data_IF_728217879141
#
_entry.id   IF_728217879141
#
_cell.length_a   1.000
_cell.length_b   1.000
_cell.length_c   1.000
_cell.angle_alpha   90.00
_cell.angle_beta   90.00
_cell.angle_gamma   90.00
#
_symmetry.space_group_name_H-M   'P 1'
#
loop_
_entity.id
_entity.type
_entity.pdbx_description
1 polymer ?
#
# COMPACT_ATOMS: atom_id res chain seq x y z
N UNK A 1 -38.56 58.58 47.02
CA UNK A 1 -39.13 57.13 46.30
C UNK A 1 -38.38 56.75 45.17
N UNK A 2 -37.65 55.96 45.28
CA UNK A 2 -36.93 55.11 44.09
C UNK A 2 -37.20 54.14 43.74
N UNK A 3 -37.31 54.12 42.91
CA UNK A 3 -37.77 52.83 41.83
C UNK A 3 -36.45 52.00 41.28
N UNK A 4 -36.29 50.61 41.73
CA UNK A 4 -35.30 49.73 41.61
C UNK A 4 -35.86 49.15 40.39
N UNK A 5 -35.17 49.58 39.19
CA UNK A 5 -34.99 48.43 38.10
C UNK A 5 -34.50 47.61 37.71
N UNK A 6 -34.57 46.36 37.86
CA UNK A 6 -34.43 45.12 37.91
C UNK A 6 -33.92 44.25 36.77
N UNK A 7 -32.83 44.64 36.21
CA UNK A 7 -32.56 43.95 34.81
C UNK A 7 -32.58 42.37 34.60
N UNK A 8 -33.15 41.82 34.13
CA UNK A 8 -32.85 40.04 33.92
C UNK A 8 -31.96 39.94 32.36
N UNK A 9 -30.89 39.29 33.27
CA UNK A 9 -30.29 38.63 32.21
C UNK A 9 -30.44 37.02 31.96
N UNK A 10 -30.90 37.56 30.38
CA UNK A 10 -31.30 35.79 30.32
C UNK A 10 -30.16 35.03 29.52
N UNK A 11 -29.73 34.10 30.59
CA UNK A 11 -28.24 33.15 30.24
C UNK A 11 -28.93 32.48 29.19
N UNK A 12 -28.76 32.65 27.92
CA UNK A 12 -28.83 31.78 26.52
C UNK A 12 -27.70 30.54 27.12
N UNK A 13 -28.34 29.18 27.43
CA UNK A 13 -27.58 28.23 27.12
C UNK A 13 -27.53 27.72 25.69
N UNK A 14 -26.48 27.94 24.98
CA UNK A 14 -26.07 27.39 23.84
C UNK A 14 -25.94 25.46 24.04
N UNK A 15 -26.61 24.91 24.03
CA UNK A 15 -26.55 23.35 23.56
C UNK A 15 -25.84 22.62 22.65
N UNK A 16 -24.41 22.87 22.39
CA UNK A 16 -23.99 22.25 21.69
C UNK A 16 -24.10 20.72 21.29
N UNK A 17 -25.20 19.85 20.55
CA UNK A 17 -25.32 18.69 20.23
C UNK A 17 -23.98 18.09 19.43
N UNK A 18 -23.20 17.61 20.72
CA UNK A 18 -22.30 16.99 19.80
C UNK A 18 -22.78 15.67 19.38
N UNK A 19 -23.31 15.46 18.38
CA UNK A 19 -23.59 14.41 17.11
C UNK A 19 -22.25 13.75 17.34
N UNK A 20 -21.69 12.78 18.12
CA UNK A 20 -21.16 11.63 17.76
C UNK A 20 -21.49 10.85 16.62
N UNK A 21 -20.73 10.91 16.08
CA UNK A 21 -20.61 9.90 14.80
C UNK A 21 -19.81 8.92 15.48
N UNK A 22 -20.80 7.95 15.41
CA UNK A 22 -20.19 6.48 15.70
C UNK A 22 -19.27 6.27 14.68
N UNK A 23 -18.04 6.05 14.94
CA UNK A 23 -17.21 5.75 13.73
C UNK A 23 -17.48 3.94 14.16
N UNK A 24 -17.36 3.64 12.73
CA UNK A 24 -17.36 2.08 12.33
C UNK A 24 -15.76 1.49 12.57
N UNK A 25 -15.41 0.90 13.68
CA UNK A 25 -13.61 0.44 13.61
C UNK A 25 -14.29 -1.58 13.22
N UNK A 26 -12.80 -1.90 12.68
CA UNK A 26 -13.15 -2.93 12.53
C UNK A 26 -12.80 -3.91 13.51
N UNK A 27 -13.66 -4.85 13.68
CA UNK A 27 -13.09 -5.76 14.39
C UNK A 27 -11.48 -6.63 14.11
N UNK A 28 -10.61 -6.71 15.15
CA UNK A 28 -9.37 -7.09 15.14
C UNK A 28 -9.75 -8.39 15.05
N UNK A 29 -8.79 -9.11 13.83
CA UNK A 29 -8.75 -10.19 13.13
C UNK A 29 -8.61 -11.14 14.54
N UNK A 30 -7.65 -11.38 15.16
CA UNK A 30 -7.51 -12.73 16.65
C UNK A 30 -8.60 -12.45 17.40
N UNK A 31 -9.56 -11.75 17.60
CA UNK A 31 -10.80 -11.69 18.03
C UNK A 31 -11.70 -12.24 17.12
N UNK A 32 -11.74 -12.94 16.19
CA UNK A 32 -12.77 -13.67 15.59
C UNK A 32 -12.64 -14.95 15.96
N UNK A 33 -13.23 -15.87 15.93
CA UNK A 33 -13.15 -17.17 16.14
C UNK A 33 -13.84 -17.79 14.81
N UNK A 34 -13.33 -18.65 13.88
CA UNK A 34 -13.75 -19.41 13.02
C UNK A 34 -14.52 -20.61 13.74
N UNK A 35 -15.66 -20.69 14.07
CA UNK A 35 -16.51 -21.96 14.69
C UNK A 35 -16.84 -23.50 13.36
N UNK A 36 -17.11 -22.77 12.19
CA UNK A 36 -17.81 -23.14 11.41
C UNK A 36 -17.02 -24.62 10.89
N UNK A 37 -17.86 -26.05 10.70
CA UNK A 37 -17.09 -26.92 10.22
C UNK A 37 -16.77 -26.70 8.44
N UNK A 38 -17.34 -25.59 7.62
CA UNK A 38 -17.12 -25.22 6.61
C UNK A 38 -15.59 -24.78 6.75
N UNK A 39 -14.96 -23.49 7.38
CA UNK A 39 -14.53 -22.80 7.42
C UNK A 39 -12.93 -23.57 8.00
N UNK A 40 -13.06 -24.27 9.17
CA UNK A 40 -12.12 -24.82 9.66
C UNK A 40 -10.76 -25.64 9.43
N UNK A 41 -11.63 -26.67 8.12
CA UNK A 41 -10.93 -27.16 7.57
C UNK A 41 -9.87 -26.56 6.35
N UNK A 42 -10.40 -25.34 6.28
CA UNK A 42 -10.25 -24.25 4.95
C UNK A 42 -8.78 -23.64 5.43
N UNK A 43 -8.71 -23.40 6.73
CA UNK A 43 -7.89 -22.79 7.74
C UNK A 43 -7.11 -23.39 7.70
N UNK A 44 -7.00 -25.06 8.35
CA UNK A 44 -6.13 -26.03 8.47
C UNK A 44 -5.17 -26.23 6.89
N UNK A 45 -6.06 -26.08 5.81
CA UNK A 45 -5.58 -26.87 4.46
C UNK A 45 -4.69 -25.29 4.29
N UNK A 46 -5.19 -24.28 4.90
CA UNK A 46 -4.34 -22.72 4.36
C UNK A 46 -3.02 -22.76 4.89
N UNK A 47 -2.96 -23.31 6.12
CA UNK A 47 -1.36 -23.60 7.00
C UNK A 47 -0.75 -24.62 6.85
N UNK A 48 -1.00 -25.67 6.54
CA UNK A 48 -0.46 -26.77 6.28
C UNK A 48 0.12 -26.76 4.94
N UNK A 49 -0.56 -26.56 3.87
CA UNK A 49 -0.25 -26.97 2.59
C UNK A 49 -0.43 -25.57 1.55
N UNK A 50 -1.37 -24.39 1.82
CA UNK A 50 -0.73 -23.53 0.83
C UNK A 50 0.49 -22.13 1.45
N UNK A 51 0.20 -22.23 2.48
CA UNK A 51 1.45 -21.69 3.02
C UNK A 51 3.32 -21.80 2.75
N UNK A 52 2.94 -23.24 2.96
CA UNK A 52 4.27 -23.64 2.91
C UNK A 52 4.77 -23.91 1.39
N UNK A 53 3.87 -24.05 0.31
CA UNK A 53 4.03 -24.11 -1.08
C UNK A 53 3.94 -22.47 -1.26
N UNK A 54 3.22 -21.52 -0.93
CA UNK A 54 3.90 -20.31 -1.06
C UNK A 54 4.93 -19.61 -1.44
N UNK A 55 5.39 -20.06 0.21
CA UNK A 55 6.80 -19.44 0.69
C UNK A 55 7.94 -20.21 -0.01
N UNK A 56 7.64 -21.70 -0.87
CA UNK A 56 8.45 -22.22 -1.43
C UNK A 56 8.65 -21.87 -3.21
N UNK A 57 7.31 -21.16 -3.04
CA UNK A 57 7.05 -20.17 -4.77
C UNK A 57 7.94 -18.65 -4.71
N UNK A 58 7.96 -18.18 -4.04
CA UNK A 58 8.25 -17.08 -3.65
C UNK A 58 10.19 -16.87 -2.64
N UNK A 59 10.76 -18.07 -2.65
CA UNK A 59 11.87 -18.35 -2.51
C UNK A 59 12.83 -17.57 -3.63
N UNK A 60 12.71 -17.56 -4.69
CA UNK A 60 12.98 -16.25 -5.53
C UNK A 60 13.49 -15.08 -5.31
N UNK A 61 12.19 -14.67 -4.40
CA UNK A 61 11.84 -12.95 -3.94
C UNK A 61 13.29 -12.86 -2.85
N UNK A 62 13.26 -14.13 -1.75
CA UNK A 62 14.26 -14.47 -1.15
C UNK A 62 15.65 -14.50 -1.51
N UNK A 63 15.64 -15.18 -2.48
CA UNK A 63 17.06 -14.75 -2.69
C UNK A 63 17.66 -13.73 -3.51
N UNK A 64 16.66 -12.96 -4.47
CA UNK A 64 16.81 -11.80 -4.46
C UNK A 64 17.22 -10.26 -3.72
N UNK A 65 16.51 -9.99 -2.22
CA UNK A 65 16.47 -9.42 -1.00
C UNK A 65 18.29 -9.98 -0.74
N UNK A 66 18.25 -11.61 -0.53
CA UNK A 66 19.40 -11.79 -0.15
C UNK A 66 20.84 -11.06 -1.01
N UNK A 67 20.67 -11.30 -2.29
CA UNK A 67 21.81 -10.82 -3.14
C UNK A 67 21.81 -8.87 -2.51
N UNK A 68 20.82 -8.45 -2.87
CA UNK A 68 20.94 -7.24 -2.39
C UNK A 68 21.84 -6.89 -1.31
N UNK A 69 21.29 -7.65 -0.22
CA UNK A 69 21.98 -8.03 1.05
C UNK A 69 23.42 -8.30 1.43
N UNK A 70 23.90 -8.88 0.61
CA UNK A 70 25.61 -9.04 0.22
C UNK A 70 25.76 -8.70 -0.48
N UNK A 71 25.29 -7.73 -1.65
CA UNK A 71 26.11 -6.71 -2.94
C UNK A 71 26.33 -5.68 -1.50
N UNK A 72 25.54 -5.45 -0.20
CA UNK A 72 25.83 -3.79 0.40
C UNK A 72 26.82 -4.37 1.06
N UNK A 73 27.25 -5.68 1.46
CA UNK A 73 28.45 -6.10 2.30
C UNK A 73 29.63 -5.80 1.89
N UNK A 74 28.97 -5.87 0.17
CA UNK A 74 30.80 -5.69 -0.87
C UNK A 74 30.84 -7.04 -1.37
N UNK A 75 30.46 -8.17 -1.26
CA UNK A 75 30.07 -9.40 -2.01
C UNK A 75 29.60 -9.12 -3.68
N UNK A 76 30.47 -9.74 -4.13
CA UNK A 76 30.18 -10.27 -5.46
C UNK A 76 28.69 -11.11 -6.22
N UNK A 77 27.51 -10.30 -6.46
CA UNK A 77 26.36 -11.52 -6.53
C UNK A 77 26.44 -11.50 -7.85
N UNK A 78 25.55 -12.14 -8.31
CA UNK A 78 25.29 -13.50 -9.62
C UNK A 78 24.26 -12.40 -10.36
N UNK A 79 24.54 -12.65 -11.76
CA UNK A 79 23.58 -11.71 -12.77
C UNK A 79 22.21 -12.24 -12.27
N UNK A 80 21.74 -12.43 -11.52
CA UNK A 80 19.98 -13.04 -11.11
C UNK A 80 19.40 -11.78 -11.53
N UNK A 81 18.04 -11.90 -12.50
CA UNK A 81 17.21 -11.13 -13.34
C UNK A 81 15.60 -11.41 -12.86
N UNK A 82 15.34 -11.30 -11.85
CA UNK A 82 13.87 -11.40 -11.49
C UNK A 82 12.95 -10.22 -12.20
N UNK A 83 11.81 -10.49 -12.12
CA UNK A 83 10.51 -9.65 -12.57
C UNK A 83 10.57 -8.85 -11.42
N UNK A 84 10.29 -7.35 -11.74
CA UNK A 84 10.46 -6.18 -11.18
C UNK A 84 9.59 -6.14 -9.88
N UNK A 85 8.64 -7.01 -10.12
CA UNK A 85 7.96 -7.51 -8.77
C UNK A 85 7.77 -8.21 -7.60
N UNK A 86 9.12 -9.36 -8.25
CA UNK A 86 9.00 -10.54 -7.52
C UNK A 86 9.17 -10.31 -6.09
N UNK A 87 9.64 -9.36 -5.35
CA UNK A 87 9.36 -9.41 -4.03
C UNK A 87 8.30 -8.88 -3.49
N UNK A 88 7.22 -8.28 -3.96
CA UNK A 88 5.57 -8.28 -3.78
C UNK A 88 4.94 -9.72 -3.61
N UNK A 89 5.58 -10.36 -3.76
CA UNK A 89 4.92 -11.91 -3.70
C UNK A 89 5.60 -12.22 -2.67
N UNK A 90 6.50 -12.37 -2.09
CA UNK A 90 7.22 -12.97 -1.56
C UNK A 90 6.18 -11.74 -0.09
N UNK A 91 6.29 -10.24 0.26
CA UNK A 91 5.34 -9.85 0.85
C UNK A 91 4.06 -9.94 1.11
N UNK A 92 3.22 -10.23 0.23
CA UNK A 92 2.01 -10.31 0.12
C UNK A 92 1.51 -11.92 0.77
N UNK A 93 2.93 -13.18 0.64
CA UNK A 93 2.77 -14.06 1.26
C UNK A 93 2.76 -14.34 2.95
N UNK A 94 4.14 -13.61 2.96
CA UNK A 94 4.28 -12.60 4.67
C UNK A 94 2.89 -12.25 5.45
N UNK A 95 2.31 -11.35 4.55
CA UNK A 95 1.11 -10.72 5.34
C UNK A 95 0.10 -11.73 5.44
N UNK A 96 -0.62 -12.57 4.44
CA UNK A 96 -1.50 -13.79 4.73
C UNK A 96 -1.23 -14.73 5.53
N UNK A 97 0.36 -15.50 5.61
CA UNK A 97 0.39 -16.05 6.66
C UNK A 97 0.64 -15.43 7.97
N UNK A 98 0.74 -14.03 8.13
CA UNK A 98 0.76 -13.80 9.34
C UNK A 98 -0.36 -13.69 9.94
N UNK A 99 -1.51 -13.31 8.87
CA UNK A 99 -3.06 -13.49 9.89
C UNK A 99 -3.05 -14.78 9.80
N UNK A 100 -2.85 -15.87 9.83
CA UNK A 100 -2.98 -17.36 10.03
C UNK A 100 -2.41 -17.62 11.32
N UNK A 101 -1.04 -16.96 11.70
CA UNK A 101 -0.28 -16.89 12.88
C UNK A 101 -1.08 -16.28 14.24
N UNK A 102 -2.17 -15.20 13.44
CA UNK A 102 -2.82 -14.38 14.84
C UNK A 102 -3.91 -15.52 15.11
N UNK A 103 -4.26 -16.55 14.53
CA UNK A 103 -5.10 -17.64 14.79
C UNK A 103 -4.85 -18.59 15.58
N UNK A 104 -3.43 -18.53 15.96
CA UNK A 104 -2.75 -19.65 16.91
C UNK A 104 -1.93 -19.52 16.89
N UNK A 105 -1.07 -19.99 17.80
CA UNK A 105 0.71 -19.85 18.01
C UNK A 105 1.27 -21.14 17.12
N UNK A 106 2.44 -20.75 16.64
CA UNK A 106 2.92 -21.45 15.29
C UNK A 106 4.60 -20.70 15.44
N UNK A 107 5.14 -21.23 16.36
CA UNK A 107 6.62 -20.99 16.38
C UNK A 107 7.40 -21.41 14.99
N UNK A 108 6.78 -22.39 14.40
CA UNK A 108 7.34 -22.43 13.33
C UNK A 108 7.32 -21.71 12.04
N UNK A 109 6.59 -21.28 12.34
CA UNK A 109 6.17 -19.92 10.64
C UNK A 109 6.53 -18.91 11.48
N UNK A 110 6.91 -18.68 12.83
CA UNK A 110 7.27 -17.46 13.24
C UNK A 110 8.71 -17.42 13.36
N UNK A 111 9.62 -18.14 13.38
CA UNK A 111 11.15 -18.53 12.82
C UNK A 111 11.03 -18.63 11.39
N UNK A 112 10.07 -18.59 11.03
CA UNK A 112 10.30 -18.86 9.58
C UNK A 112 10.25 -16.68 9.11
N UNK A 113 9.21 -15.96 9.45
CA UNK A 113 9.16 -15.08 9.43
C UNK A 113 10.46 -14.41 9.83
N UNK A 114 10.86 -14.91 10.70
CA UNK A 114 12.37 -14.13 11.28
C UNK A 114 13.44 -14.49 10.66
N UNK A 115 13.94 -15.45 10.25
CA UNK A 115 15.05 -15.19 9.18
C UNK A 115 14.68 -14.44 7.82
N UNK A 116 13.43 -14.27 7.22
CA UNK A 116 13.24 -13.31 6.18
C UNK A 116 13.29 -12.24 6.15
N UNK A 117 12.79 -11.52 7.39
CA UNK A 117 12.73 -10.00 8.07
C UNK A 117 14.22 -9.56 8.38
N UNK A 118 14.92 -10.59 8.91
CA UNK A 118 16.81 -10.65 8.67
C UNK A 118 17.06 -10.34 7.32
N UNK A 119 16.82 -11.64 6.15
CA UNK A 119 17.07 -10.63 4.93
C UNK A 119 16.76 -9.46 4.54
N UNK A 120 15.33 -9.13 4.41
CA UNK A 120 14.92 -7.91 4.05
C UNK A 120 15.68 -6.59 4.81
N UNK A 121 15.89 -6.74 6.10
CA UNK A 121 16.38 -5.43 6.96
C UNK A 121 17.63 -5.19 7.00
N UNK A 122 18.25 -6.70 6.09
CA UNK A 122 20.34 -6.42 5.17
C UNK A 122 19.87 -5.61 3.87
N UNK A 123 18.74 -6.19 3.34
CA UNK A 123 18.65 -6.04 2.28
C UNK A 123 18.44 -4.14 2.17
N UNK A 124 18.16 -3.51 2.95
CA UNK A 124 17.85 -1.96 3.14
C UNK A 124 18.84 -0.96 2.85
N UNK A 125 18.81 -0.09 2.16
CA UNK A 125 19.61 0.60 2.15
C UNK A 125 20.09 1.74 3.19
N UNK A 126 20.93 2.50 3.57
CA UNK A 126 21.64 3.59 4.71
C UNK A 126 20.52 4.21 4.51
N UNK A 127 19.91 5.00 3.91
CA UNK A 127 19.38 6.05 3.80
C UNK A 127 17.25 5.65 3.39
N UNK A 128 17.43 4.29 3.31
CA UNK A 128 16.06 3.96 3.34
C UNK A 128 15.58 3.12 2.14
N UNK A 129 16.17 3.24 1.94
CA UNK A 129 15.65 2.69 -0.25
C UNK A 129 15.73 0.99 -0.12
N UNK A 130 14.84 0.71 -0.70
CA UNK A 130 14.94 -0.93 -0.78
C UNK A 130 14.66 -1.37 -2.47
N UNK A 131 15.24 -1.83 -3.20
CA UNK A 131 14.40 -2.17 -4.41
C UNK A 131 15.65 -3.03 -4.67
N UNK A 132 16.31 -4.72 -5.04
CA UNK A 132 17.01 -5.15 -5.37
C UNK A 132 17.91 -4.67 -6.42
N UNK A 133 16.92 -5.08 -7.63
CA UNK A 133 17.46 -4.59 -8.72
C UNK A 133 18.05 -3.23 -9.28
N UNK A 134 17.87 -2.38 -8.34
CA UNK A 134 18.80 -1.39 -8.89
C UNK A 134 19.50 -1.45 -7.59
N UNK A 135 19.68 -2.08 -6.36
CA UNK A 135 20.81 -2.32 -5.35
C UNK A 135 22.01 -2.99 -6.17
N UNK A 136 21.92 -3.94 -6.57
CA UNK A 136 22.90 -4.91 -7.28
C UNK A 136 23.29 -4.38 -8.47
N UNK A 137 22.69 -3.40 -9.43
CA UNK A 137 22.68 -2.60 -10.45
C UNK A 137 23.09 -3.77 -11.46
N UNK A 138 22.48 -5.02 -11.12
CA UNK A 138 22.20 -6.06 -11.94
C UNK A 138 20.72 -6.08 -12.74
N UNK A 139 20.16 -4.87 -12.82
CA UNK A 139 18.99 -4.60 -13.56
C UNK A 139 18.52 -5.40 -14.74
N UNK A 140 17.02 -6.02 -14.32
CA UNK A 140 16.66 -7.02 -15.52
C UNK A 140 16.10 -6.21 -16.50
N UNK A 141 15.28 -5.11 -16.81
CA UNK A 141 14.65 -4.59 -18.01
C UNK A 141 15.00 -2.44 -17.51
N UNK A 142 15.60 -2.71 -18.06
CA UNK A 142 15.84 -1.02 -17.81
C UNK A 142 15.27 -0.62 -18.52
N UNK A 143 14.44 -1.28 -19.83
CA UNK A 143 13.51 -0.13 -20.44
C UNK A 143 11.92 0.09 -19.49
N UNK A 144 11.73 -0.99 -18.68
CA UNK A 144 10.43 -0.38 -17.62
C UNK A 144 10.98 -0.66 -15.85
N UNK A 145 12.44 -0.62 -15.95
CA UNK A 145 12.82 -0.25 -14.37
C UNK A 145 13.91 1.28 -14.73
N UNK A 146 14.07 1.21 -15.67
CA UNK A 146 15.15 3.12 -15.97
C UNK A 146 16.25 2.53 -15.35
N UNK A 147 17.73 3.46 -15.07
CA UNK A 147 18.57 2.92 -15.15
C UNK A 147 19.30 3.71 -13.65
N UNK A 148 18.69 4.42 -12.74
CA UNK A 148 18.30 4.59 -11.59
C UNK A 148 16.65 4.66 -11.28
N UNK A 149 16.83 4.47 -9.29
CA UNK A 149 16.44 4.83 -8.44
C UNK A 149 15.00 5.77 -8.85
N UNK A 150 13.78 5.36 -9.37
CA UNK A 150 12.73 5.85 -9.15
C UNK A 150 12.62 6.98 -10.70
N UNK A 151 13.61 6.59 -11.95
CA UNK A 151 13.67 7.23 -12.99
C UNK A 151 12.37 6.59 -13.80
N UNK A 152 11.94 5.56 -13.68
CA UNK A 152 10.50 5.17 -14.16
C UNK A 152 9.11 4.75 -13.59
N UNK A 153 9.11 5.33 -12.37
CA UNK A 153 7.91 5.57 -11.97
C UNK A 153 6.82 5.02 -12.06
N UNK A 154 6.08 4.95 -13.00
CA UNK A 154 4.89 4.24 -13.84
C UNK A 154 5.59 2.80 -14.14
N UNK A 155 6.68 2.51 -14.43
CA UNK A 155 6.82 1.22 -14.90
C UNK A 155 7.35 0.23 -14.04
N UNK A 156 8.02 0.87 -13.01
CA UNK A 156 9.21 -0.30 -11.73
C UNK A 156 8.93 -0.68 -11.18
N UNK A 157 7.52 -0.44 -10.77
CA UNK A 157 6.97 -1.22 -9.42
C UNK A 157 7.70 -1.25 -8.32
N UNK A 158 8.49 0.29 -7.90
CA UNK A 158 9.06 0.40 -6.80
C UNK A 158 8.23 0.62 -5.63
N UNK A 159 7.39 1.54 -5.80
CA UNK A 159 6.64 2.12 -5.06
C UNK A 159 5.53 0.79 -4.44
N UNK A 160 5.32 0.12 -5.40
CA UNK A 160 4.23 -1.39 -5.46
C UNK A 160 4.90 -2.17 -4.58
N UNK A 161 5.81 -2.89 -4.56
CA UNK A 161 6.63 -3.59 -3.69
C UNK A 161 6.79 -2.87 -2.23
N UNK A 162 7.14 -1.81 -2.54
CA UNK A 162 7.30 -1.40 -0.65
C UNK A 162 6.08 -1.20 -0.10
N UNK A 163 4.95 -0.84 -1.31
CA UNK A 163 3.59 -0.81 -0.41
C UNK A 163 3.34 -2.04 0.25
N UNK A 164 3.37 -3.78 -0.65
CA UNK A 164 3.05 -4.77 -0.19
C UNK A 164 3.89 -5.08 1.41
N UNK A 165 5.54 -4.70 0.97
CA UNK A 165 5.95 -4.82 2.22
C UNK A 165 5.58 -4.06 3.37
N UNK A 166 4.92 -2.75 3.71
CA UNK A 166 4.31 -2.18 4.43
C UNK A 166 2.99 -3.13 5.30
N UNK A 167 2.32 -3.64 4.29
CA UNK A 167 1.14 -4.26 4.76
C UNK A 167 2.20 -5.74 4.82
N UNK A 168 2.74 -6.37 4.77
CA UNK A 168 3.38 -7.30 5.54
C UNK A 168 4.18 -7.29 6.99
N UNK A 169 4.26 -5.80 6.78
CA UNK A 169 5.26 -5.63 8.09
C UNK A 169 4.30 -5.04 9.20
N UNK A 170 3.11 -4.86 8.84
CA UNK A 170 1.86 -4.55 9.97
C UNK A 170 1.45 -5.80 10.61
N UNK A 171 0.81 -6.64 9.54
CA UNK A 171 0.51 -7.88 9.79
C UNK A 171 1.45 -8.59 10.83
N UNK A 172 2.50 -8.93 10.25
CA UNK A 172 3.49 -9.27 11.22
C UNK A 172 3.60 -8.60 12.37
N UNK A 173 3.80 -7.52 12.52
CA UNK A 173 3.67 -6.64 13.71
C UNK A 173 2.52 -6.83 14.46
N UNK A 174 1.20 -6.75 14.37
CA UNK A 174 0.38 -7.08 14.93
C UNK A 174 -0.15 -8.63 15.00
N UNK A 175 0.84 -9.96 14.56
CA UNK A 175 0.70 -10.90 14.86
C UNK A 175 1.46 -11.19 15.68
N UNK A 176 2.44 -10.83 16.18
CA UNK A 176 3.73 -11.16 17.16
C UNK A 176 4.13 -10.28 17.81
N UNK A 177 3.75 -8.88 17.77
CA UNK A 177 4.44 -7.72 18.46
C UNK A 177 6.16 -7.41 17.52
N UNK A 178 6.41 -8.10 17.36
CA UNK A 178 7.80 -7.88 16.82
C UNK A 178 8.07 -6.41 15.49
N UNK A 179 8.56 -5.94 16.18
CA UNK A 179 8.86 -4.11 15.55
C UNK A 179 9.74 -4.15 14.20
N UNK A 180 10.79 -5.13 14.21
CA UNK A 180 11.58 -4.82 13.45
C UNK A 180 11.43 -4.51 11.84
N UNK A 181 10.43 -5.24 11.31
CA UNK A 181 10.08 -5.33 9.89
C UNK A 181 9.33 -3.75 9.66
N UNK A 182 8.53 -3.29 10.92
CA UNK A 182 7.97 -2.46 10.97
C UNK A 182 8.82 -1.14 10.66
N UNK A 183 9.78 -1.30 11.05
CA UNK A 183 10.84 0.05 11.66
C UNK A 183 11.71 -0.15 10.42
N UNK A 184 11.63 -1.21 9.06
CA UNK A 184 12.27 -1.37 7.55
C UNK A 184 11.32 -0.41 6.91
N UNK A 185 9.52 -1.04 7.14
CA UNK A 185 8.93 -0.07 6.77
C UNK A 185 8.63 1.55 7.15
N UNK A 186 8.77 1.90 8.24
CA UNK A 186 8.72 3.18 8.45
C UNK A 186 10.07 4.09 7.82
N UNK A 187 11.02 3.39 8.09
CA UNK A 187 12.53 3.99 7.57
C UNK A 187 12.65 4.57 5.89
N UNK A 188 11.60 2.80 5.21
CA UNK A 188 11.82 3.26 3.72
C UNK A 188 10.61 4.18 3.40
N UNK A 189 9.81 4.30 4.41
CA UNK A 189 8.59 5.57 4.08
C UNK A 189 9.10 6.82 4.45
N UNK A 190 9.70 7.15 5.41
CA UNK A 190 10.33 8.22 5.79
C UNK A 190 11.52 8.62 4.30
N UNK A 191 11.93 7.32 3.99
CA UNK A 191 12.70 7.98 2.38
C UNK A 191 11.87 7.97 1.51
N UNK A 192 11.26 7.53 0.91
CA UNK A 192 9.85 8.06 0.04
C UNK A 192 9.35 9.42 0.32
N UNK A 193 9.16 9.99 1.40
CA UNK A 193 8.64 11.11 2.00
C UNK A 193 9.72 12.12 1.44
N UNK A 194 10.83 11.87 1.97
CA UNK A 194 11.99 12.87 1.08
C UNK A 194 12.29 13.38 -0.43
N UNK A 195 12.21 11.33 -0.82
CA UNK A 195 12.26 11.75 -2.41
C UNK A 195 11.31 12.11 -3.06
N UNK A 196 9.86 11.92 -2.56
CA UNK A 196 8.93 12.40 -3.58
C UNK A 196 8.08 13.29 -3.03
N UNK A 197 8.23 14.07 -2.16
CA UNK A 197 7.71 15.74 -1.10
C UNK A 197 8.39 16.84 -1.07
N UNK A 198 9.81 16.12 -0.20
CA UNK A 198 10.43 17.08 0.60
C UNK A 198 11.59 17.77 -0.72
N UNK A 199 12.01 16.83 -1.52
CA UNK A 199 13.32 16.63 -2.50
C UNK A 199 14.82 16.21 -1.90
N UNK A 200 15.45 15.41 -2.25
CA UNK A 200 16.66 14.44 -1.66
C UNK A 200 17.61 14.77 -2.43
N UNK A 201 18.98 15.64 -2.40
CA UNK A 201 20.51 15.94 -2.95
C UNK A 201 20.58 14.29 -3.97
N UNK A 202 20.24 13.45 -3.22
CA UNK A 202 20.85 11.63 -4.35
C UNK A 202 19.85 11.66 -5.31
N UNK A 203 18.33 12.26 -5.01
CA UNK A 203 17.29 11.86 -6.34
C UNK A 203 16.94 13.16 -7.26
N UNK A 204 16.64 12.81 -8.03
CA UNK A 204 15.89 13.88 -9.17
C UNK A 204 17.00 15.12 -8.88
N UNK A 205 18.18 15.40 -9.06
CA UNK A 205 19.03 16.52 -8.57
C UNK A 205 18.55 17.72 -7.84
N UNK A 206 17.75 16.71 -6.72
CA UNK A 206 17.19 17.84 -5.54
C UNK A 206 15.85 18.24 -5.43
N UNK A 207 15.20 17.46 -6.30
CA UNK A 207 13.47 18.33 -6.83
C UNK A 207 12.93 17.10 -6.35
N UNK A 208 11.57 17.65 -5.39
CA UNK A 208 10.76 16.50 -5.01
C UNK A 208 10.56 15.47 -6.91
N UNK A 209 10.17 14.62 -6.63
CA UNK A 209 9.61 13.76 -7.32
C UNK A 209 8.25 14.37 -8.56
N UNK A 210 7.19 14.23 -7.11
CA UNK A 210 5.74 14.56 -7.60
C UNK A 210 5.25 13.56 -8.63
N UNK A 211 5.54 12.69 -8.54
CA UNK A 211 4.49 11.64 -9.14
C UNK A 211 3.90 10.16 -8.49
N UNK A 212 2.91 10.13 -8.76
CA UNK A 212 2.31 8.78 -8.48
C UNK A 212 2.48 7.73 -9.12
N UNK A 213 2.21 6.73 -7.92
CA UNK A 213 2.69 4.84 -8.29
C UNK A 213 2.31 4.69 -9.17
N UNK A 214 2.90 4.10 -10.52
CA UNK A 214 2.37 3.40 -11.69
C UNK A 214 1.54 2.31 -11.39
N UNK A 215 1.50 1.59 -10.32
CA UNK A 215 0.69 1.00 -9.97
C UNK A 215 0.25 0.97 -8.48
N UNK A 216 -0.68 1.27 -8.04
CA UNK A 216 -1.52 2.09 -7.31
C UNK A 216 -1.27 0.45 -5.51
N UNK A 217 -1.01 0.84 -4.51
CA UNK A 217 -0.82 -0.18 -3.45
C UNK A 217 0.28 0.75 -2.33
N UNK A 218 1.02 1.71 -2.90
CA UNK A 218 1.61 2.33 -1.76
C UNK A 218 0.22 3.54 -0.91
N UNK A 219 -0.35 3.88 -1.61
CA UNK A 219 -1.59 4.71 -0.74
C UNK A 219 -2.68 3.99 0.17
N UNK A 220 -2.76 3.08 0.17
CA UNK A 220 -3.59 1.73 0.35
C UNK A 220 -2.75 2.02 2.06
N UNK A 221 -1.36 1.01 1.72
CA UNK A 221 -0.33 0.90 2.76
C UNK A 221 -0.01 1.72 3.92
N UNK A 222 -0.08 3.32 2.93
CA UNK A 222 0.24 4.40 4.10
C UNK A 222 -0.55 4.46 5.11
N UNK A 223 -2.01 4.66 4.34
CA UNK A 223 -3.08 4.47 5.29
C UNK A 223 -3.13 3.77 6.30
N UNK A 224 -2.78 2.42 6.02
CA UNK A 224 -2.73 1.28 7.56
C UNK A 224 -1.76 1.43 8.18
N UNK A 225 -0.52 1.93 7.58
CA UNK A 225 0.86 2.29 8.29
C UNK A 225 0.53 3.40 9.50
N UNK A 226 -0.02 4.41 9.22
CA UNK A 226 -0.43 5.60 9.47
C UNK A 226 -1.24 5.14 11.01
N UNK A 227 -2.21 4.38 10.62
CA UNK A 227 -3.02 3.49 11.86
C UNK A 227 -2.79 2.88 13.17
N UNK A 228 -1.55 1.92 12.73
CA UNK A 228 -0.85 1.36 13.30
C UNK A 228 0.23 1.84 13.84
N UNK A 229 0.94 2.74 13.60
CA UNK A 229 1.86 4.10 13.85
C UNK A 229 1.27 5.11 14.90
N UNK A 230 0.43 5.48 14.46
CA UNK A 230 -0.14 6.23 14.92
C UNK A 230 0.19 7.95 14.36
N UNK A 231 1.06 7.75 13.62
CA UNK A 231 1.97 8.94 12.72
C UNK A 231 1.18 9.19 11.70
N UNK A 232 0.84 10.64 11.58
CA UNK A 232 0.17 11.58 10.18
C UNK A 232 0.72 11.57 9.36
N UNK A 233 2.37 11.90 9.27
CA UNK A 233 2.80 11.85 8.28
C UNK A 233 2.29 10.86 6.94
N UNK A 234 2.14 9.33 7.12
CA UNK A 234 2.01 8.64 6.45
C UNK A 234 0.67 8.68 5.78
N UNK A 235 -0.13 8.93 6.56
CA UNK A 235 -1.87 9.60 6.31
C UNK A 235 -1.65 10.84 5.25
N UNK A 236 -0.54 11.54 5.49
CA UNK A 236 -0.31 13.06 4.28
C UNK A 236 0.04 12.61 3.44
N UNK A 237 0.89 11.57 2.99
CA UNK A 237 1.65 10.92 1.92
C UNK A 237 0.44 10.31 1.16
N UNK A 238 0.15 9.55 1.65
CA UNK A 238 -1.65 8.75 1.30
C UNK A 238 -1.95 9.99 0.24
N UNK A 239 -2.51 10.90 1.01
CA UNK A 239 -3.65 11.68 0.26
C UNK A 239 -2.96 12.72 -0.66
N UNK A 240 -1.32 13.23 -0.43
CA UNK A 240 -0.52 13.73 -1.49
C UNK A 240 -0.27 12.86 -2.72
N UNK A 241 -0.27 11.30 -2.74
CA UNK A 241 -0.06 10.71 -3.70
C UNK A 241 -1.10 10.81 -4.54
N UNK A 242 -2.54 10.72 -3.76
CA UNK A 242 -3.68 10.47 -4.71
C UNK A 242 -4.09 11.84 -4.80
N UNK A 243 -3.58 12.84 -4.57
CA UNK A 243 -3.90 14.60 -4.99
C UNK A 243 -3.07 14.39 -6.56
N UNK A 244 -1.79 14.01 -6.67
CA UNK A 244 -0.83 14.24 -7.65
C UNK A 244 -1.54 13.14 -9.14
N UNK A 245 -2.19 12.07 -8.83
CA UNK A 245 -2.66 11.68 -9.79
C UNK A 245 -3.68 11.69 -10.64
N UNK A 246 -3.48 11.64 -11.92
CA UNK A 246 -4.46 12.16 -13.00
C UNK A 246 -3.93 13.78 -13.15
N UNK A 247 -2.75 14.45 -12.67
CA UNK A 247 -2.55 16.02 -12.79
C UNK A 247 -0.88 16.05 -13.31
N UNK A 248 -0.25 14.86 -12.73
CA UNK A 248 1.56 14.97 -12.84
C UNK A 248 2.28 13.69 -13.97
N UNK A 249 1.26 12.94 -14.61
CA UNK A 249 1.33 12.30 -15.18
C UNK A 249 2.64 11.96 -16.43
N UNK A 250 3.74 11.28 -16.14
CA UNK A 250 4.62 11.61 -17.03
C UNK A 250 4.74 10.00 -18.09
N UNK A 251 4.81 10.05 -19.05
CA UNK A 251 4.82 8.97 -20.07
C UNK A 251 6.31 8.48 -20.33
N UNK A 252 6.60 7.06 -19.46
CA UNK A 252 8.18 6.85 -19.16
C UNK A 252 8.20 5.43 -19.53
N UNK A 253 9.76 5.22 -20.61
CA UNK A 253 9.80 3.88 -20.55
C UNK A 253 9.28 3.36 -22.37
N UNK A 254 9.98 1.94 -22.84
CA UNK A 254 8.70 1.45 -23.99
C UNK A 254 7.64 0.80 -23.91
N UNK A 255 6.48 1.17 -24.95
CA UNK A 255 5.30 0.87 -24.76
C UNK A 255 4.86 1.42 -23.58
N UNK A 256 4.69 2.75 -23.48
CA UNK A 256 3.96 3.99 -22.83
C UNK A 256 2.56 3.39 -22.41
N UNK A 257 2.65 3.36 -21.10
CA UNK A 257 1.35 2.68 -20.73
C UNK A 257 0.68 3.85 -21.07
N UNK A 258 -0.93 3.50 -21.25
CA UNK A 258 -1.73 4.61 -21.46
C UNK A 258 -2.25 5.38 -19.71
N UNK A 259 -2.32 6.68 -19.62
CA UNK A 259 -3.28 7.50 -18.42
C UNK A 259 -4.37 6.73 -17.96
N UNK A 260 -4.90 6.16 -18.97
CA UNK A 260 -6.41 5.35 -18.66
C UNK A 260 -5.76 4.11 -18.09
N UNK A 261 -5.11 3.51 -18.19
CA UNK A 261 -4.56 2.23 -17.48
C UNK A 261 -4.05 2.44 -16.79
N UNK A 262 -3.45 3.42 -16.15
CA UNK A 262 -3.37 3.42 -14.53
C UNK A 262 -4.13 4.30 -13.83
N UNK A 263 -5.22 4.91 -14.08
CA UNK A 263 -6.44 5.78 -13.93
C UNK A 263 -5.57 6.43 -13.31
N UNK A 264 -5.15 7.40 -14.08
CA UNK A 264 -4.32 8.55 -14.52
C UNK A 264 -4.37 10.32 -15.59
N UNK A 265 -5.92 9.05 -15.93
CA UNK A 265 -6.42 9.98 -16.97
C UNK A 265 -7.45 11.77 -16.73
N UNK A 266 -7.77 11.67 -15.30
CA UNK A 266 -8.18 12.31 -14.66
C UNK A 266 -7.85 12.72 -13.41
N UNK A 267 -7.86 13.80 -13.11
CA UNK A 267 -8.05 14.00 -11.39
C UNK A 267 -8.87 13.01 -10.51
N UNK A 268 -8.75 12.27 -9.80
CA UNK A 268 -9.60 11.89 -8.56
C UNK A 268 -11.19 12.24 -8.46
N UNK A 269 -11.12 13.12 -8.38
CA UNK A 269 -12.18 13.75 -8.03
C UNK A 269 -13.13 13.84 -9.00
N UNK A 270 -12.71 13.82 -9.94
CA UNK A 270 -13.77 14.08 -11.26
C UNK A 270 -13.89 12.67 -12.62
N UNK A 271 -13.54 11.98 -11.57
CA UNK A 271 -13.46 10.17 -12.41
C UNK A 271 -14.86 9.88 -12.29
N UNK A 272 -15.07 9.34 -13.68
CA UNK A 272 -16.62 8.94 -13.16
C UNK A 272 -16.95 7.32 -13.83
N UNK A 273 -15.75 6.68 -14.45
CA UNK A 273 -15.78 5.30 -14.33
C UNK A 273 -14.55 4.43 -14.58
N UNK A 274 -15.13 3.13 -13.94
CA UNK A 274 -13.79 1.88 -13.61
C UNK A 274 -13.40 2.05 -14.91
N UNK A 275 -11.70 2.44 -15.14
CA UNK A 275 -10.96 2.13 -16.52
C UNK A 275 -10.05 1.31 -16.40
N UNK A 276 -9.23 0.71 -17.45
CA UNK A 276 -7.80 0.49 -17.30
C UNK A 276 -7.85 -0.84 -16.66
N UNK A 277 -6.33 -1.18 -15.96
CA UNK A 277 -6.39 -1.96 -15.04
C UNK A 277 -6.91 -2.39 -13.92
N UNK A 278 -8.01 -4.06 -13.67
CA UNK A 278 -8.45 -4.06 -12.66
C UNK A 278 -8.25 -3.58 -11.53
N UNK A 279 -7.07 -4.52 -11.11
CA UNK A 279 -6.56 -4.49 -9.48
C UNK A 279 -5.95 -3.38 -9.18
N UNK A 280 -5.02 -2.35 -10.23
CA UNK A 280 -5.01 -0.85 -10.09
C UNK A 280 -6.25 -0.31 -9.58
N UNK A 281 -7.22 -0.40 -10.31
CA UNK A 281 -8.17 0.66 -10.16
C UNK A 281 -8.94 0.22 -8.45
N UNK A 282 -8.86 -1.40 -8.21
CA UNK A 282 -9.53 -1.48 -6.64
C UNK A 282 -8.98 -1.35 -5.78
N UNK A 283 -6.90 -1.23 -5.83
CA UNK A 283 -6.07 -0.85 -4.94
C UNK A 283 -6.53 1.22 -4.69
N UNK A 284 -6.58 1.49 -6.03
CA UNK A 284 -6.74 3.30 -5.96
C UNK A 284 -7.93 3.43 -5.16
N UNK A 285 -9.30 2.63 -5.68
CA UNK A 285 -10.51 2.94 -4.76
C UNK A 285 -11.24 3.08 -3.47
N UNK A 286 -9.87 1.70 -2.90
CA UNK A 286 -9.91 1.35 -1.43
C UNK A 286 -9.16 2.78 -0.80
N UNK A 287 -8.15 3.22 -1.15
CA UNK A 287 -7.56 4.28 -0.89
C UNK A 287 -8.02 5.59 -0.99
N UNK A 288 -8.70 5.43 -2.09
CA UNK A 288 -9.48 7.31 -1.84
C UNK A 288 -11.00 6.87 -0.88
N UNK A 289 -11.39 5.86 -0.40
CA UNK A 289 -12.31 5.65 0.36
C UNK A 289 -11.63 5.73 1.62
N UNK A 290 -10.77 5.23 2.33
CA UNK A 290 -10.07 5.40 3.63
C UNK A 290 -9.61 7.28 3.47
N UNK A 291 -8.95 8.03 2.27
CA UNK A 291 -8.86 9.39 2.50
C UNK A 291 -10.35 10.10 2.49
N UNK A 292 -11.07 9.90 1.86
CA UNK A 292 -12.70 10.15 1.86
C UNK A 292 -13.09 10.12 2.98
N UNK A 293 -12.85 9.38 3.66
CA UNK A 293 -13.65 9.17 5.69
C UNK A 293 -12.66 9.78 6.14
N UNK A 294 -11.31 9.50 6.12
CA UNK A 294 -10.31 9.72 7.29
C UNK A 294 -10.19 11.68 7.53
N UNK A 295 -10.49 11.82 6.17
CA UNK A 295 -10.15 13.60 5.35
C UNK A 295 -11.38 14.47 5.19
N UNK A 296 -12.34 13.59 5.36
CA UNK A 296 -13.57 14.16 4.95
C UNK A 296 -13.60 14.57 3.47
N UNK A 297 -13.14 14.11 2.56
CA UNK A 297 -12.98 14.72 1.14
C UNK A 297 -14.06 14.04 0.10
N UNK A 298 -14.83 15.43 0.24
CA UNK A 298 -16.17 14.93 -0.17
C UNK A 298 -16.13 14.51 -2.05
N UNK A 299 -15.12 14.84 -2.42
CA UNK A 299 -14.66 15.25 -3.62
C UNK A 299 -14.36 13.62 -4.28
N UNK A 300 -13.99 12.69 -3.68
CA UNK A 300 -13.57 11.40 -3.47
C UNK A 300 -14.59 10.63 -3.30
N UNK A 301 -15.48 11.01 -2.32
CA UNK A 301 -16.84 10.37 -2.25
C UNK A 301 -17.87 10.34 -3.09
N UNK A 302 -17.99 11.09 -4.00
CA UNK A 302 -18.58 11.79 -4.99
C UNK A 302 -18.12 11.44 -6.11
N UNK A 303 -16.72 11.09 -6.20
CA UNK A 303 -15.81 10.07 -7.97
C UNK A 303 -16.20 8.79 -7.21
N UNK A 304 -16.04 8.33 -6.15
CA UNK A 304 -16.65 6.68 -5.43
C UNK A 304 -17.85 6.21 -5.76
N UNK A 305 -18.98 7.06 -5.76
CA UNK A 305 -20.68 6.60 -6.11
C UNK A 305 -20.44 6.82 -7.19
N UNK A 306 -20.48 7.76 -8.25
CA UNK A 306 -19.81 7.71 -9.53
C UNK A 306 -19.64 5.96 -10.40
N UNK A 307 -18.01 6.15 -9.97
CA UNK A 307 -17.62 4.30 -10.02
C UNK A 307 -17.78 3.49 -9.53
N UNK A 308 -18.52 3.34 -8.49
CA UNK A 308 -19.39 2.11 -8.15
C UNK A 308 -20.52 2.25 -8.66
N UNK A 309 -21.42 3.00 -8.70
CA UNK A 309 -22.77 3.02 -9.87
C UNK A 309 -21.85 2.25 -11.56
N UNK A 310 -21.23 3.01 -12.29
CA UNK A 310 -20.45 2.30 -13.03
C UNK A 310 -19.67 0.99 -13.13
N UNK A 311 -19.14 0.63 -12.08
CA UNK A 311 -19.16 -0.78 -11.48
C UNK A 311 -20.33 -2.29 -11.86
N UNK A 312 -21.38 -1.11 -11.19
CA UNK A 312 -22.49 -2.31 -10.50
C UNK A 312 -23.65 -2.40 -11.82
N UNK A 313 -23.03 -1.55 -12.23
CA UNK A 313 -24.83 -1.15 -13.26
C UNK A 313 -23.86 -1.83 -14.53
N UNK A 314 -22.92 -1.81 -14.39
CA UNK A 314 -22.25 -2.07 -16.31
C UNK A 314 -21.48 -3.09 -16.77
N UNK A 315 -20.16 -3.63 -15.31
CA UNK A 315 -19.33 -4.10 -15.74
C UNK A 315 -19.56 -5.67 -14.72
N UNK A 316 -20.69 -5.61 -13.77
CA UNK A 316 -20.77 -6.62 -12.93
C UNK A 316 -21.47 -8.20 -13.59
N UNK A 317 -20.98 -9.32 -13.72
CA UNK A 317 -21.55 -10.34 -13.83
C UNK A 317 -22.34 -11.07 -12.96
N UNK A 318 -23.67 -11.82 -13.49
CA UNK A 318 -24.28 -12.13 -12.78
C UNK A 318 -23.45 -13.41 -11.57
N UNK A 319 -22.41 -13.87 -12.10
CA UNK A 319 -21.87 -15.23 -11.73
C UNK A 319 -20.33 -15.33 -11.06
N UNK A 320 -19.96 -14.21 -11.56
CA UNK A 320 -19.02 -13.56 -10.63
C UNK A 320 -18.16 -11.99 -10.95
N UNK A 321 -18.10 -11.19 -9.77
CA UNK A 321 -17.64 -9.71 -9.75
C UNK A 321 -16.40 -9.53 -10.53
N UNK A 322 -16.01 -9.99 -11.79
CA UNK A 322 -15.18 -9.68 -12.76
C UNK A 322 -15.56 -8.25 -13.50
N UNK A 323 -14.47 -7.58 -13.48
CA UNK A 323 -14.70 -6.35 -13.93
C UNK A 323 -13.96 -6.65 -15.30
N UNK A 324 -15.12 -6.29 -16.51
CA UNK A 324 -14.47 -6.42 -17.87
C UNK A 324 -13.82 -5.77 -18.32
N UNK A 325 -12.68 -5.85 -18.70
CA UNK A 325 -11.56 -4.98 -18.87
C UNK A 325 -12.17 -4.89 -20.77
N UNK A 326 -13.04 -3.80 -20.96
CA UNK A 326 -13.24 -4.02 -22.56
C UNK A 326 -12.08 -2.79 -23.43
N UNK A 327 -10.80 -2.82 -22.65
CA UNK A 327 -9.55 -1.79 -23.25
C UNK A 327 -8.36 -2.58 -23.37
N UNK A 328 -8.78 -4.11 -23.75
CA UNK A 328 -7.89 -4.63 -24.62
C UNK A 328 -7.34 -5.07 -25.86
N UNK A 329 -8.70 -4.28 -26.76
CA UNK A 329 -8.51 -4.39 -27.96
C UNK A 329 -9.00 -3.14 -28.57
N UNK A 330 -8.01 -2.24 -28.88
CA UNK A 330 -7.96 -0.92 -29.59
C UNK A 330 -6.25 -0.60 -29.35
#
# INVERSE_FOLDING_TARGET
MNILTVSKIGSLFILASLQVVASIEPVPFHKVEMKSDFWRPRLITQRKVLVPFAFEKTEPGVAHLQAAADYLKGKKVDNHRPHRFIDSDLYKVMEGAAYLAQLQDDPELEAQFDRIVEVIAAAQEPDGYLYPSHTTEVGSDKNMMGNKPYTFVVHSHELYNMGHLYEAAIAYYQATGKDKLLKVAEKNALHVNRVFFEGDPNYNNGKPIQQAPGHQEMELALVKLSNVTGKKLYLEMAEKFLEIRGKTYVPQGEGVMSPTYAQQHAPLGNQSEAVGHAVRATYLYAAMADIAALKQKNSYTKALHRIWADITDTRMHDRLALISQRSMLL
#
